data_IF_689473720116
#
_entry.id   IF_689473720116
#
_cell.length_a   1.000
_cell.length_b   1.000
_cell.length_c   1.000
_cell.angle_alpha   90.00
_cell.angle_beta   90.00
_cell.angle_gamma   90.00
#
_symmetry.space_group_name_H-M   'P 1'
#
loop_
_entity.id
_entity.type
_entity.pdbx_description
1 polymer ?
#
# COMPACT_ATOMS: atom_id res chain seq x y z
N UNK A 1 -3.01 -16.76 -13.81
CA UNK A 1 -3.28 -16.13 -12.78
C UNK A 1 -3.39 -14.92 -12.94
N UNK A 2 -4.76 -14.51 -12.79
CA UNK A 2 -5.54 -13.11 -13.37
C UNK A 2 -4.82 -12.25 -12.65
N UNK A 3 -3.83 -11.18 -13.54
CA UNK A 3 -3.44 -9.71 -13.02
C UNK A 3 -4.80 -8.85 -12.62
N UNK A 4 -6.24 -9.45 -12.25
CA UNK A 4 -6.98 -8.45 -12.39
C UNK A 4 -7.56 -8.30 -10.58
N UNK A 5 -6.33 -8.52 -9.64
CA UNK A 5 -6.59 -8.22 -8.29
C UNK A 5 -6.06 -6.82 -7.74
N UNK A 6 -5.16 -6.28 -9.05
CA UNK A 6 -4.44 -4.66 -8.99
C UNK A 6 -5.20 -4.31 -9.84
N UNK A 7 -5.98 -2.88 -9.56
CA UNK A 7 -6.59 -1.95 -10.51
C UNK A 7 -5.15 -1.17 -11.52
N UNK A 8 -5.48 -1.22 -12.88
CA UNK A 8 -4.03 -0.35 -13.54
C UNK A 8 -3.96 0.80 -13.37
N UNK A 9 -2.58 1.11 -13.19
CA UNK A 9 -1.61 0.66 -13.88
C UNK A 9 -0.58 -0.29 -12.60
N UNK A 10 -1.39 -0.66 -11.75
CA UNK A 10 -0.59 -1.69 -10.57
C UNK A 10 -0.59 -2.72 -10.71
N UNK A 11 0.73 -3.50 -10.38
CA UNK A 11 0.79 -4.67 -10.22
C UNK A 11 1.06 -5.39 -8.99
N UNK A 12 0.52 -6.78 -8.63
CA UNK A 12 1.08 -7.06 -7.59
C UNK A 12 2.64 -7.92 -7.51
N UNK A 13 3.27 -7.36 -6.73
CA UNK A 13 5.22 -7.51 -7.20
C UNK A 13 5.02 -8.72 -5.56
N UNK A 14 4.20 -8.77 -4.63
CA UNK A 14 4.97 -9.92 -3.90
C UNK A 14 3.47 -10.09 -2.74
N UNK A 15 2.90 -11.64 -3.20
CA UNK A 15 1.95 -11.86 -2.01
C UNK A 15 2.16 -13.31 -1.40
N UNK A 16 2.39 -13.09 -0.04
CA UNK A 16 2.89 -14.11 1.03
C UNK A 16 2.18 -13.97 2.06
N UNK A 17 1.86 -15.08 2.52
CA UNK A 17 0.83 -15.71 3.59
C UNK A 17 1.94 -16.82 4.51
N UNK A 18 2.06 -15.67 5.76
CA UNK A 18 2.96 -16.60 7.27
C UNK A 18 2.05 -16.53 7.99
N UNK A 19 2.25 -18.29 8.17
CA UNK A 19 1.71 -19.20 9.69
C UNK A 19 2.60 -18.10 10.86
N UNK A 20 2.12 -17.19 12.16
CA UNK A 20 3.20 -16.74 12.79
C UNK A 20 3.38 -18.32 13.72
N UNK A 21 4.34 -18.81 14.19
CA UNK A 21 4.79 -19.94 15.11
C UNK A 21 4.17 -20.18 16.58
N UNK A 22 3.56 -18.82 17.30
CA UNK A 22 2.93 -18.52 18.07
C UNK A 22 1.25 -18.23 17.94
N UNK A 23 1.02 -18.35 17.12
CA UNK A 23 -0.44 -17.83 16.70
C UNK A 23 -1.22 -18.61 15.32
N UNK A 24 -2.10 -19.14 15.81
CA UNK A 24 -3.10 -19.54 15.02
C UNK A 24 -3.51 -18.56 13.54
N UNK A 25 -3.15 -17.61 13.61
CA UNK A 25 -3.60 -16.56 12.79
C UNK A 25 -2.61 -16.31 12.06
N UNK A 26 -2.89 -16.60 10.60
CA UNK A 26 -2.66 -16.56 9.23
C UNK A 26 -2.61 -15.08 8.73
N UNK A 27 -0.94 -14.50 9.10
CA UNK A 27 -1.11 -13.11 8.45
C UNK A 27 -0.47 -13.37 7.12
N UNK A 28 -0.95 -11.99 6.58
CA UNK A 28 -1.04 -11.87 5.12
C UNK A 28 0.05 -10.28 4.54
N UNK A 29 1.17 -10.93 3.71
CA UNK A 29 2.13 -9.36 3.14
C UNK A 29 1.74 -9.52 1.95
N UNK A 30 1.42 -8.21 1.62
CA UNK A 30 0.89 -7.95 0.05
C UNK A 30 1.31 -6.37 -0.38
N UNK A 31 2.36 -6.64 -1.31
CA UNK A 31 3.03 -5.29 -1.55
C UNK A 31 2.56 -4.89 -3.15
N UNK A 32 2.47 -4.21 -3.77
CA UNK A 32 2.04 -3.96 -5.05
C UNK A 32 2.75 -2.22 -5.17
N UNK A 33 3.05 -2.72 -6.76
CA UNK A 33 4.18 -2.05 -7.31
C UNK A 33 3.71 -1.30 -8.70
N UNK A 34 3.28 0.18 -9.37
CA UNK A 34 3.26 0.99 -9.37
C UNK A 34 4.00 0.57 -11.52
N UNK A 35 3.56 0.45 -12.68
CA UNK A 35 4.27 0.37 -13.72
C UNK A 35 5.69 1.23 -13.82
N UNK A 36 5.56 2.89 -13.42
CA UNK A 36 6.54 3.60 -13.05
C UNK A 36 7.34 3.22 -12.62
N UNK A 37 7.62 2.19 -11.41
CA UNK A 37 8.28 1.78 -10.51
C UNK A 37 9.26 2.80 -9.54
N UNK A 38 8.16 4.11 -9.68
CA UNK A 38 8.75 5.44 -8.98
C UNK A 38 7.87 4.76 -7.30
N UNK A 39 7.10 4.04 -7.31
CA UNK A 39 5.70 3.74 -6.04
C UNK A 39 5.65 2.21 -5.53
N UNK A 40 6.13 1.81 -4.70
CA UNK A 40 5.43 0.54 -3.98
C UNK A 40 4.30 0.94 -2.82
N UNK A 41 3.09 0.19 -2.80
CA UNK A 41 2.20 -0.21 -2.09
C UNK A 41 2.19 -1.52 -1.30
N UNK A 42 2.18 -1.50 -0.04
CA UNK A 42 2.34 -2.53 1.32
C UNK A 42 1.26 -2.82 1.98
N UNK A 43 0.49 -3.87 1.99
CA UNK A 43 -0.26 -4.23 3.39
C UNK A 43 0.67 -5.26 4.05
N UNK A 44 1.07 -4.93 5.07
CA UNK A 44 2.01 -5.83 6.02
C UNK A 44 1.09 -5.76 7.40
N UNK A 45 1.51 -7.25 8.14
CA UNK A 45 0.79 -6.93 9.60
C UNK A 45 2.22 -5.67 10.39
N UNK A 46 0.83 -5.13 11.00
CA UNK A 46 1.49 -3.82 11.63
C UNK A 46 2.63 -4.31 12.35
N UNK A 47 2.61 -5.17 13.26
CA UNK A 47 3.73 -5.59 13.84
C UNK A 47 4.97 -6.14 12.94
N UNK A 48 5.04 -6.34 11.93
CA UNK A 48 6.49 -6.18 11.04
C UNK A 48 6.98 -4.96 10.60
N UNK A 49 5.89 -3.74 10.57
CA UNK A 49 6.33 -2.18 10.23
C UNK A 49 6.91 -1.65 11.65
N UNK A 50 7.08 -2.59 12.67
CA UNK A 50 7.49 -2.03 14.20
C UNK A 50 6.82 -1.17 14.68
N UNK A 51 5.40 -1.09 14.43
CA UNK A 51 4.12 -0.53 15.16
C UNK A 51 3.38 -1.45 16.13
N UNK A 52 3.26 -0.95 17.49
CA UNK A 52 2.53 -2.11 18.37
C UNK A 52 1.17 -2.27 18.43
N UNK A 53 0.55 -1.61 17.31
CA UNK A 53 -0.86 -1.58 17.18
C UNK A 53 -1.31 -3.19 16.90
N UNK A 54 -1.89 -3.72 17.50
CA UNK A 54 -2.84 -4.95 16.25
C UNK A 54 -3.48 -4.64 15.34
N UNK A 55 -2.95 -5.54 13.87
CA UNK A 55 -3.70 -5.34 13.11
C UNK A 55 -2.45 -5.29 11.78
N UNK A 56 -3.17 -4.72 10.66
CA UNK A 56 -2.45 -4.41 9.45
C UNK A 56 -2.53 -2.66 9.05
N UNK A 57 -0.91 -2.08 8.83
CA UNK A 57 -0.42 -1.12 8.32
C UNK A 57 -0.67 -1.05 6.62
N UNK A 58 -1.12 -0.11 6.00
CA UNK A 58 -0.76 0.17 4.58
C UNK A 58 0.32 1.53 4.81
N UNK A 59 1.56 1.05 3.97
CA UNK A 59 2.15 1.92 3.93
C UNK A 59 2.66 2.40 2.68
N UNK A 60 3.45 3.52 2.22
CA UNK A 60 3.51 3.80 0.84
C UNK A 60 4.94 3.80 0.87
N UNK A 61 5.76 3.74 0.08
CA UNK A 61 7.16 3.50 -0.61
C UNK A 61 7.08 4.24 -2.17
N UNK A 62 7.82 5.73 -1.96
CA UNK A 62 8.12 6.41 -3.22
C UNK A 62 9.66 6.55 -3.55
N UNK A 63 10.05 6.40 -4.25
CA UNK A 63 11.52 5.87 -5.29
C UNK A 63 11.55 7.37 -6.18
N UNK A 64 12.01 8.10 -5.50
CA UNK A 64 11.68 9.51 -6.60
C UNK A 64 13.26 9.45 -7.02
N UNK A 65 13.42 8.97 -7.59
CA UNK A 65 15.28 9.24 -8.63
C UNK A 65 15.96 8.12 -7.99
N UNK A 66 17.62 8.51 -8.00
CA UNK A 66 18.59 8.11 -7.20
C UNK A 66 18.87 8.96 -5.77
N UNK A 67 18.04 9.74 -5.11
CA UNK A 67 17.72 9.87 -4.15
C UNK A 67 17.00 9.97 -2.79
N UNK A 68 17.29 8.65 -2.03
CA UNK A 68 16.58 8.22 -1.33
C UNK A 68 15.28 7.50 -1.55
N UNK A 69 14.49 6.60 -1.15
CA UNK A 69 13.20 5.85 -0.86
C UNK A 69 12.57 6.53 0.22
N UNK A 70 11.75 7.19 0.37
CA UNK A 70 10.62 7.83 1.34
C UNK A 70 9.56 6.76 2.11
N UNK A 71 9.45 6.29 3.08
CA UNK A 71 8.28 5.60 3.01
C UNK A 71 7.40 6.33 3.94
N UNK A 72 5.99 6.43 3.25
CA UNK A 72 5.31 7.11 4.80
C UNK A 72 3.80 6.12 4.89
N UNK A 73 3.62 5.91 6.20
CA UNK A 73 2.74 5.23 6.69
C UNK A 73 1.52 5.57 5.73
N UNK A 74 -0.01 5.28 5.61
CA UNK A 74 -1.28 5.87 4.93
C UNK A 74 -2.19 5.90 6.51
N UNK A 75 -2.42 4.34 6.80
CA UNK A 75 -2.93 4.01 7.55
C UNK A 75 -3.01 2.64 8.13
N UNK A 76 -3.28 2.27 10.07
CA UNK A 76 -3.54 1.21 10.23
C UNK A 76 -4.97 0.56 10.45
N UNK A 77 -5.00 -0.70 9.95
CA UNK A 77 -6.11 -0.83 10.81
C UNK A 77 -6.60 -2.44 10.95
N UNK A 78 -7.29 -3.02 11.69
CA UNK A 78 -7.23 -4.39 12.39
C UNK A 78 -7.53 -5.52 11.66
N UNK A 79 -7.80 -5.57 10.31
CA UNK A 79 -7.93 -6.52 9.78
C UNK A 79 -7.18 -6.66 7.94
N UNK A 80 -6.70 -7.53 7.59
CA UNK A 80 -6.20 -7.41 6.07
C UNK A 80 -7.00 -6.91 5.05
N UNK A 81 -8.48 -7.72 4.41
CA UNK A 81 -9.41 -7.05 3.85
C UNK A 81 -9.53 -5.93 3.65
N UNK A 82 -9.87 -4.92 5.21
CA UNK A 82 -9.93 -4.01 5.05
C UNK A 82 -8.43 -2.77 4.41
N UNK A 83 -7.45 -3.09 5.13
CA UNK A 83 -6.15 -2.76 4.82
C UNK A 83 -5.82 -2.60 2.86
N UNK A 84 -6.53 -4.27 2.57
CA UNK A 84 -6.13 -4.51 1.27
C UNK A 84 -7.67 -2.87 0.11
N UNK A 85 -8.81 -3.46 1.03
CA UNK A 85 -9.32 -2.21 -0.11
C UNK A 85 -9.05 -1.25 -0.06
N UNK A 86 -8.49 -0.37 1.21
CA UNK A 86 -7.84 0.91 1.35
C UNK A 86 -6.76 0.75 0.53
N UNK A 87 -5.68 -0.05 0.39
CA UNK A 87 -4.56 0.07 -0.53
C UNK A 87 -5.41 0.08 -2.23
N UNK A 88 -6.70 -0.49 -2.31
CA UNK A 88 -6.93 -0.09 -4.13
C UNK A 88 -7.77 0.99 -4.33
N UNK A 89 -8.26 1.55 -2.83
CA UNK A 89 -9.08 2.49 -3.42
C UNK A 89 -7.56 3.38 -3.27
N UNK A 90 -6.90 3.57 -2.70
CA UNK A 90 -5.61 4.95 -2.85
C UNK A 90 -4.77 4.74 -4.19
N UNK A 91 -4.71 3.54 -4.81
CA UNK A 91 -4.39 2.99 -6.03
C UNK A 91 -4.62 3.59 -7.12
N UNK A 92 -6.51 3.32 -7.26
CA UNK A 92 -7.44 4.20 -8.28
C UNK A 92 -7.51 5.82 -7.64
N UNK A 93 -7.34 6.19 -6.88
CA UNK A 93 -6.72 7.47 -6.56
C UNK A 93 -5.85 8.32 -7.23
N UNK A 94 -4.75 7.28 -6.56
CA UNK A 94 -3.07 7.88 -7.25
C UNK A 94 -3.19 7.91 -8.89
N UNK A 95 -3.82 6.56 -9.47
CA UNK A 95 -3.52 6.98 -11.24
C UNK A 95 -4.61 8.09 -11.78
N UNK A 96 -5.68 8.34 -11.40
CA UNK A 96 -6.80 9.26 -11.73
C UNK A 96 -5.85 10.63 -11.54
N UNK A 97 -4.89 10.82 -10.68
CA UNK A 97 -4.23 12.53 -10.77
C UNK A 97 -2.47 12.37 -11.36
N UNK A 98 -2.44 11.07 -11.29
CA UNK A 98 -0.90 11.03 -11.59
C UNK A 98 -0.71 10.86 -13.72
N UNK A 99 -2.17 11.11 -13.98
CA UNK A 99 -2.27 11.16 -15.18
C UNK A 99 -2.00 12.57 -15.78
N UNK A 100 -2.25 13.35 -14.81
CA UNK A 100 -2.14 14.94 -15.28
C UNK A 100 -0.85 15.83 -15.18
N UNK A 101 -0.75 17.06 -15.19
CA UNK A 101 0.01 18.14 -14.63
C UNK A 101 0.51 18.30 -13.37
N UNK A 102 0.17 17.36 -12.48
CA UNK A 102 0.86 17.03 -11.19
C UNK A 102 2.12 16.46 -10.70
N UNK A 103 2.47 16.66 -10.14
CA UNK A 103 4.01 15.71 -9.42
C UNK A 103 3.25 14.74 -8.83
N UNK A 104 4.37 13.43 -8.67
CA UNK A 104 4.44 12.40 -8.13
C UNK A 104 4.12 12.65 -6.28
N UNK A 105 4.48 14.09 -6.35
CA UNK A 105 4.45 13.90 -4.78
C UNK A 105 2.72 14.70 -4.45
N UNK A 106 2.24 15.40 -5.38
CA UNK A 106 0.81 15.71 -4.89
C UNK A 106 -0.30 14.71 -4.99
N UNK A 107 -0.06 14.25 -6.10
CA UNK A 107 -0.54 12.80 -6.59
C UNK A 107 -0.81 11.58 -5.39
N UNK A 108 0.40 11.69 -4.59
CA UNK A 108 0.98 10.79 -3.07
C UNK A 108 0.11 11.76 -2.20
N UNK A 109 -0.09 12.47 -2.05
CA UNK A 109 -0.25 13.10 -0.81
C UNK A 109 -1.64 13.16 -0.79
N UNK A 110 -2.38 13.85 -2.18
CA UNK A 110 -3.58 13.71 -2.26
C UNK A 110 -4.53 12.11 -2.10
N UNK A 111 -3.95 11.23 -2.60
CA UNK A 111 -3.99 9.53 -2.46
C UNK A 111 -4.33 9.37 -0.96
N UNK A 112 -3.29 9.56 -0.20
CA UNK A 112 -2.61 9.34 1.14
C UNK A 112 -3.95 10.17 2.19
N UNK A 113 -4.21 11.36 1.96
CA UNK A 113 -4.79 12.16 2.52
C UNK A 113 -6.74 11.97 2.75
N UNK A 114 -6.79 11.09 1.43
CA UNK A 114 -8.18 11.04 1.20
C UNK A 114 -8.44 9.37 1.71
N UNK A 115 -7.57 8.36 1.21
CA UNK A 115 -7.75 7.28 2.26
C UNK A 115 -7.66 7.22 3.79
N UNK A 116 -6.67 8.24 4.30
CA UNK A 116 -6.67 8.28 5.95
C UNK A 116 -7.98 8.78 6.37
N UNK A 117 -8.50 10.09 5.45
CA UNK A 117 -9.82 10.54 6.17
C UNK A 117 -11.46 9.36 5.99
N UNK A 118 -11.01 8.28 5.19
CA UNK A 118 -12.45 7.98 4.62
C UNK A 118 -12.61 6.89 6.27
N UNK A 119 -13.73 7.53 6.56
CA UNK A 119 -14.50 6.56 8.08
C UNK A 119 -15.14 5.78 7.38
#
# INVERSE_FOLDING_TARGET
MDDEDAPSPWRIETDRTYSAADSDRELRYLAYRHESDDLRVKVAPAALEGDSHPGYALTVTSYPGLELSETKPVRTVLTFERCDRIAREFMKLFSARYDGPGTLEDALEYARRRTADHR
#
